data_IF_416287897278
#
_entry.id   IF_416287897278
#
_cell.length_a   1.000
_cell.length_b   1.000
_cell.length_c   1.000
_cell.angle_alpha   90.00
_cell.angle_beta   90.00
_cell.angle_gamma   90.00
#
_symmetry.space_group_name_H-M   'P 1'
#
loop_
_entity.id
_entity.type
_entity.pdbx_description
1 polymer ?
#
# COMPACT_ATOMS: atom_id res chain seq x y z
N UNK A 1 -1.82 -0.25 0.48
CA UNK A 1 -2.34 0.56 -0.75
C UNK A 1 -2.89 1.98 -0.27
N UNK A 2 -2.85 2.82 0.01
CA UNK A 2 -3.15 4.43 0.43
C UNK A 2 -4.16 5.17 -0.96
N UNK A 3 -4.99 6.35 -0.01
CA UNK A 3 -5.38 7.36 -0.99
C UNK A 3 -4.10 8.58 -1.19
N UNK A 4 -4.63 9.53 -1.72
CA UNK A 4 -3.67 10.57 -1.94
C UNK A 4 -3.38 11.41 -0.41
N UNK A 5 -4.19 11.00 -0.15
CA UNK A 5 -4.51 11.87 1.39
C UNK A 5 -3.57 10.99 2.48
N UNK A 6 -2.98 9.86 1.89
CA UNK A 6 -2.84 8.91 3.12
C UNK A 6 -3.51 7.68 3.85
N UNK A 7 -4.98 8.19 3.38
CA UNK A 7 -5.99 7.05 3.88
C UNK A 7 -5.74 5.61 3.47
N UNK A 8 -5.52 4.66 4.19
CA UNK A 8 -5.62 2.91 3.64
C UNK A 8 -6.84 2.64 3.03
N UNK A 9 -6.52 2.70 1.90
CA UNK A 9 -7.40 2.02 1.12
C UNK A 9 -7.48 0.73 1.10
N UNK A 10 -6.62 0.03 0.77
CA UNK A 10 -6.75 -2.22 1.55
C UNK A 10 -5.07 -1.95 1.59
N UNK A 11 -5.22 -3.33 2.50
CA UNK A 11 -4.21 -3.93 3.05
C UNK A 11 -3.75 -5.90 2.69
N UNK A 12 -2.76 -6.23 2.44
CA UNK A 12 -2.68 -7.58 2.76
C UNK A 12 -1.90 -7.89 3.49
N UNK A 13 -1.59 -8.98 4.25
CA UNK A 13 -0.69 -9.33 4.87
C UNK A 13 -0.07 -10.62 4.46
N UNK A 14 1.43 -10.98 4.41
CA UNK A 14 1.24 -12.13 3.67
C UNK A 14 2.98 -12.31 4.05
N UNK A 15 3.10 -13.75 4.19
CA UNK A 15 4.79 -13.97 4.97
C UNK A 15 5.70 -13.48 4.05
N UNK A 16 6.97 -13.52 4.74
CA UNK A 16 7.83 -12.66 4.26
C UNK A 16 8.85 -12.88 2.70
N UNK A 17 8.65 -14.37 3.10
CA UNK A 17 9.06 -15.33 1.76
C UNK A 17 8.23 -14.71 0.24
N UNK A 18 7.12 -13.99 0.55
CA UNK A 18 6.16 -13.85 -0.67
C UNK A 18 6.88 -12.31 -1.25
N UNK A 19 7.13 -11.84 -1.97
CA UNK A 19 7.59 -10.69 -2.34
C UNK A 19 6.45 -9.68 -2.82
N UNK A 20 6.66 -8.53 -2.46
CA UNK A 20 5.89 -7.42 -2.11
C UNK A 20 4.85 -7.25 -3.45
N UNK A 21 5.99 -7.29 -4.52
CA UNK A 21 5.03 -7.34 -6.26
C UNK A 21 4.01 -8.44 -6.18
N UNK A 22 4.76 -9.29 -5.73
CA UNK A 22 3.51 -10.62 -5.91
C UNK A 22 2.25 -10.60 -5.34
N UNK A 23 2.22 -9.67 -3.63
CA UNK A 23 1.49 -9.66 -2.59
C UNK A 23 0.42 -8.50 -3.30
N UNK A 24 1.00 -7.44 -3.82
CA UNK A 24 0.48 -6.38 -4.53
C UNK A 24 -0.81 -7.24 -5.57
N UNK A 25 -0.76 -7.93 -6.20
CA UNK A 25 -2.50 -8.23 -7.03
C UNK A 25 -3.03 -8.85 -5.96
N UNK A 26 -3.26 -8.86 -4.90
CA UNK A 26 -4.43 -9.70 -4.26
C UNK A 26 -5.12 -8.50 -3.19
N UNK A 27 -4.18 -7.04 -3.16
CA UNK A 27 -4.39 -5.68 -2.97
C UNK A 27 -5.81 -5.76 -4.12
N UNK A 28 -4.99 -5.59 -4.90
CA UNK A 28 -5.88 -4.75 -6.24
C UNK A 28 -6.92 -5.45 -6.86
N UNK A 29 -7.09 -7.17 -6.34
CA UNK A 29 -7.97 -7.43 -6.79
C UNK A 29 -9.12 -7.43 -5.79
N UNK A 30 -9.10 -7.55 -4.22
CA UNK A 30 -9.54 -7.16 -3.66
C UNK A 30 -10.69 -5.71 -3.23
N UNK A 31 -9.45 -4.64 -4.14
CA UNK A 31 -9.92 -3.04 -3.95
C UNK A 31 -10.62 -3.26 -5.30
N UNK A 32 -10.53 -3.73 -6.07
CA UNK A 32 -11.49 -3.05 -7.47
C UNK A 32 -12.56 -3.57 -7.35
N UNK A 33 -13.36 -4.61 -6.22
CA UNK A 33 -14.55 -4.98 -6.16
C UNK A 33 -14.96 -3.83 -5.59
N UNK A 34 -14.56 -3.17 -4.36
CA UNK A 34 -14.70 -2.23 -3.58
C UNK A 34 -15.00 -0.91 -4.42
N UNK A 35 -13.74 -0.84 -5.21
CA UNK A 35 -14.28 0.80 -5.63
C UNK A 35 -13.73 0.59 -7.22
N UNK A 36 -14.65 0.06 -8.10
CA UNK A 36 -14.77 0.21 -9.45
C UNK A 36 -14.47 1.00 -10.23
N UNK A 37 -14.31 1.76 -9.82
CA UNK A 37 -14.10 3.54 -10.50
C UNK A 37 -12.45 3.84 -10.81
N UNK A 38 -11.74 2.90 -9.36
CA UNK A 38 -10.22 3.02 -9.21
C UNK A 38 -9.52 2.83 -10.53
N UNK A 39 -8.67 3.61 -11.42
CA UNK A 39 -7.79 2.89 -12.22
C UNK A 39 -6.54 3.46 -12.66
N UNK A 40 -5.67 4.08 -11.74
CA UNK A 40 -4.57 4.68 -11.62
C UNK A 40 -3.60 4.67 -10.33
N UNK A 41 -2.66 4.02 -10.31
CA UNK A 41 -2.31 3.77 -9.24
C UNK A 41 -0.40 3.90 -9.53
N UNK A 42 0.22 4.72 -8.45
CA UNK A 42 1.48 5.16 -7.79
C UNK A 42 2.20 4.28 -7.42
N UNK A 43 2.89 3.43 -7.56
CA UNK A 43 3.80 2.31 -7.16
C UNK A 43 5.53 3.04 -7.39
N UNK A 44 6.47 2.03 -6.39
CA UNK A 44 7.77 2.30 -6.53
C UNK A 44 8.05 1.15 -7.65
N UNK A 45 9.44 1.29 -7.99
CA UNK A 45 10.03 0.50 -8.94
C UNK A 45 10.47 -0.82 -8.83
N UNK A 46 9.99 -1.34 -6.99
CA UNK A 46 9.79 -2.72 -6.94
C UNK A 46 8.60 -3.34 -7.76
N UNK A 47 7.53 -2.57 -7.62
CA UNK A 47 6.50 -2.88 -8.25
C UNK A 47 6.48 -2.60 -9.73
N UNK A 48 7.72 -2.61 -10.87
CA UNK A 48 7.37 -2.35 -12.18
C UNK A 48 7.61 -4.07 -12.90
N UNK A 49 7.15 -4.99 -13.04
CA UNK A 49 7.23 -6.22 -13.57
C UNK A 49 6.45 -6.89 -14.28
N UNK A 50 6.25 -7.22 -15.59
CA UNK A 50 5.44 -8.21 -16.16
C UNK A 50 4.53 -8.93 -15.56
N UNK A 51 4.42 -9.71 -14.50
CA UNK A 51 3.58 -9.90 -14.27
C UNK A 51 2.57 -9.56 -12.91
N UNK A 52 2.97 -8.72 -12.88
CA UNK A 52 1.68 -7.12 -11.97
C UNK A 52 1.20 -6.47 -13.02
N UNK A 53 1.96 -6.53 -14.47
CA UNK A 53 0.99 -5.96 -15.66
C UNK A 53 0.17 -6.61 -16.29
N UNK A 54 0.62 -7.64 -16.19
CA UNK A 54 -0.02 -8.82 -16.68
C UNK A 54 -1.69 -9.25 -15.85
N UNK A 55 -1.56 -9.42 -14.83
CA UNK A 55 -2.46 -9.61 -13.70
C UNK A 55 -3.32 -8.52 -14.04
N UNK A 56 -3.16 -7.28 -13.80
CA UNK A 56 -3.76 -5.97 -13.87
C UNK A 56 -4.55 -5.93 -14.75
N UNK A 57 -3.94 -6.25 -16.28
CA UNK A 57 -4.31 -6.36 -17.57
C UNK A 57 -5.95 -7.43 -17.45
N UNK A 58 -5.91 -8.24 -16.32
CA UNK A 58 -7.12 -9.27 -16.91
C UNK A 58 -8.05 -8.62 -15.73
N UNK A 59 -8.05 -7.57 -14.33
CA UNK A 59 -8.49 -7.16 -13.99
C UNK A 59 -9.35 -5.87 -14.34
N UNK A 60 -8.67 -5.39 -15.37
CA UNK A 60 -9.21 -4.25 -16.25
C UNK A 60 -8.48 -3.12 -16.51
N UNK A 61 -8.95 -2.11 -17.22
CA UNK A 61 -7.74 -0.87 -17.75
C UNK A 61 -7.24 -0.20 -16.22
N UNK A 62 -6.31 -0.94 -16.00
CA UNK A 62 -5.36 -0.17 -14.94
C UNK A 62 -4.35 0.33 -15.18
N UNK A 63 -3.77 1.58 -15.03
CA UNK A 63 -2.82 2.68 -15.12
C UNK A 63 -1.67 2.10 -13.68
N UNK A 64 -0.56 1.52 -13.96
CA UNK A 64 0.40 1.80 -13.08
C UNK A 64 1.35 3.43 -13.10
N UNK A 65 1.73 4.02 -12.39
CA UNK A 65 2.86 4.76 -12.77
C UNK A 65 3.76 4.61 -11.77
N UNK A 66 5.32 4.41 -12.03
CA UNK A 66 6.26 4.23 -11.61
C UNK A 66 6.91 5.68 -10.99
N UNK A 67 6.69 5.95 -9.53
CA UNK A 67 7.77 6.70 -9.14
C UNK A 67 8.89 6.87 -9.31
N UNK A 68 9.58 7.22 -9.73
CA UNK A 68 11.47 7.36 -10.02
C UNK A 68 11.46 8.47 -9.24
N UNK A 69 12.86 8.70 -8.73
CA UNK A 69 13.41 10.03 -8.54
C UNK A 69 14.25 10.56 -10.01
N UNK A 70 14.55 11.63 -10.06
CA UNK A 70 15.38 12.03 -11.06
C UNK A 70 16.89 11.73 -11.03
N UNK A 71 16.99 10.98 -12.24
CA UNK A 71 18.24 10.35 -12.46
C UNK A 71 19.70 11.02 -12.45
N UNK A 72 19.46 12.72 -12.35
CA UNK A 72 20.26 13.60 -12.03
C UNK A 72 20.28 14.06 -10.13
N UNK A 73 19.35 13.67 -9.69
CA UNK A 73 18.48 14.26 -8.35
C UNK A 73 19.84 13.71 -7.36
N UNK A 74 20.88 14.66 -6.78
CA UNK A 74 21.77 15.01 -6.19
C UNK A 74 21.20 15.10 -4.93
N UNK A 75 21.05 14.15 -3.72
CA UNK A 75 21.09 14.33 -2.70
C UNK A 75 19.28 14.03 -1.80
N UNK A 76 19.19 14.38 -1.30
CA UNK A 76 17.67 13.82 -0.70
C UNK A 76 16.75 14.81 -1.79
N UNK A 77 15.72 13.61 -2.06
CA UNK A 77 14.36 14.10 -2.95
C UNK A 77 13.32 13.86 -1.89
N UNK A 78 12.29 14.75 -1.56
CA UNK A 78 10.82 14.11 -1.98
C UNK A 78 9.85 13.66 -2.94
N UNK A 79 9.71 12.27 -2.86
CA UNK A 79 8.79 11.87 -3.74
C UNK A 79 7.65 12.02 -3.32
N UNK A 80 6.33 13.39 -3.42
CA UNK A 80 5.66 12.97 -2.50
C UNK A 80 4.09 11.98 -2.88
N UNK A 81 4.35 11.32 -4.04
CA UNK A 81 3.46 10.22 -4.44
C UNK A 81 4.24 8.94 -2.97
N UNK A 82 5.12 8.77 -2.89
CA UNK A 82 6.10 7.50 -2.19
C UNK A 82 5.94 8.07 -0.45
N UNK A 83 6.30 9.41 -0.42
CA UNK A 83 6.18 9.74 1.02
C UNK A 83 4.59 9.64 1.58
N UNK A 84 3.62 9.91 0.89
CA UNK A 84 2.27 9.63 0.93
C UNK A 84 1.99 8.13 2.08
N UNK A 85 2.40 7.25 1.10
CA UNK A 85 2.84 5.67 1.89
C UNK A 85 3.77 5.96 2.95
N UNK A 86 4.92 6.11 3.27
CA UNK A 86 6.02 6.28 4.03
C UNK A 86 4.94 7.02 5.65
N UNK A 87 4.61 7.85 5.33
CA UNK A 87 4.03 8.65 6.44
C UNK A 87 2.93 7.88 7.19
N UNK A 88 1.72 7.45 5.86
CA UNK A 88 0.75 6.48 5.96
C UNK A 88 1.61 5.39 7.15
N UNK A 89 1.84 4.74 7.07
CA UNK A 89 3.04 3.56 7.22
C UNK A 89 3.36 3.71 8.90
N UNK A 90 4.54 5.23 8.72
CA UNK A 90 4.98 5.96 10.34
C UNK A 90 3.80 6.09 10.97
N UNK A 91 2.59 6.70 10.44
CA UNK A 91 1.07 6.74 11.84
C UNK A 91 1.19 5.14 11.85
N UNK A 92 1.04 4.35 11.29
CA UNK A 92 0.04 3.15 11.75
C UNK A 92 1.09 2.14 12.65
N UNK A 93 2.64 2.70 12.63
CA UNK A 93 3.76 1.96 13.26
C UNK A 93 3.55 2.69 14.53
N UNK A 94 2.84 3.78 14.81
CA UNK A 94 2.46 4.36 16.26
C UNK A 94 1.85 3.64 17.81
N UNK A 95 0.82 2.42 16.85
CA UNK A 95 0.20 1.33 17.38
C UNK A 95 1.20 0.49 17.74
N UNK A 96 1.46 0.29 19.10
CA UNK A 96 2.07 -0.66 19.92
C UNK A 96 2.04 -2.23 19.07
N UNK A 97 0.66 -2.60 18.99
CA UNK A 97 0.40 -3.78 18.30
C UNK A 97 1.47 -4.50 16.74
N UNK A 98 1.78 -3.01 16.05
CA UNK A 98 2.19 -2.86 14.66
C UNK A 98 3.53 -2.88 14.95
N UNK A 99 4.09 -2.57 15.69
CA UNK A 99 5.75 -2.05 16.23
C UNK A 99 6.54 -3.33 16.09
N UNK A 100 6.21 -4.80 15.97
CA UNK A 100 6.62 -6.14 15.80
C UNK A 100 5.74 -6.92 15.81
N UNK A 101 5.89 -7.81 15.30
CA UNK A 101 5.24 -9.01 15.06
C UNK A 101 4.81 -9.90 16.19
N UNK A 102 3.98 -10.00 16.58
CA UNK A 102 3.42 -10.48 17.79
C UNK A 102 1.97 -11.24 17.88
N UNK A 103 1.44 -11.73 16.41
CA UNK A 103 0.32 -12.04 15.68
C UNK A 103 0.71 -13.64 15.36
N UNK A 104 0.10 -14.70 16.15
CA UNK A 104 0.27 -15.56 16.18
C UNK A 104 -0.72 -16.50 14.49
N UNK A 105 -1.04 -15.45 13.56
CA UNK A 105 -1.80 -15.36 12.64
C UNK A 105 -1.84 -14.20 11.48
N UNK A 106 -1.78 -14.50 10.28
CA UNK A 106 -1.69 -13.39 9.22
C UNK A 106 -3.59 -12.89 9.36
N UNK A 107 -4.47 -13.08 9.75
CA UNK A 107 -5.33 -13.14 10.26
C UNK A 107 -5.67 -11.91 10.68
N UNK A 108 -4.96 -12.75 12.11
CA UNK A 108 -4.97 -11.40 13.43
C UNK A 108 -3.63 -10.04 13.10
N UNK A 109 -2.91 -10.37 12.49
CA UNK A 109 -2.32 -9.38 11.61
C UNK A 109 -3.00 -8.58 11.00
N UNK A 110 -3.42 -8.63 10.06
CA UNK A 110 -4.15 -7.80 8.80
C UNK A 110 -5.13 -6.88 9.68
N UNK A 111 -6.14 -7.79 10.48
CA UNK A 111 -7.26 -7.17 11.51
C UNK A 111 -6.59 -5.87 12.26
N UNK A 112 -5.70 -5.96 13.24
CA UNK A 112 -4.71 -4.68 13.95
C UNK A 112 -4.13 -3.64 12.66
N UNK A 113 -3.67 -4.29 11.62
CA UNK A 113 -3.72 -3.03 10.28
C UNK A 113 -5.09 -2.28 10.11
N UNK A 114 -5.65 -2.74 9.74
CA UNK A 114 -7.56 -2.32 9.77
C UNK A 114 -7.90 -1.53 11.25
N UNK A 115 -7.54 -1.97 12.10
CA UNK A 115 -7.79 -1.51 13.45
C UNK A 115 -7.22 -0.16 13.68
N UNK A 116 -5.49 -0.38 13.50
CA UNK A 116 -4.81 1.04 13.76
C UNK A 116 -5.14 2.03 12.54
N UNK A 117 -5.35 1.79 11.19
CA UNK A 117 -6.35 2.66 10.21
C UNK A 117 -7.71 3.24 10.75
N UNK A 118 -8.34 2.62 11.58
CA UNK A 118 -9.82 2.86 12.03
C UNK A 118 -9.23 4.08 13.08
N UNK A 119 -8.60 3.63 14.46
CA UNK A 119 -8.00 4.75 14.85
C UNK A 119 -7.00 6.04 14.69
N UNK A 120 -6.62 6.29 13.15
CA UNK A 120 -5.82 7.49 12.73
C UNK A 120 -7.41 8.19 11.78
N UNK A 121 -8.40 7.26 11.74
CA UNK A 121 -9.23 8.10 10.89
C UNK A 121 -10.23 8.96 11.93
N UNK A 122 -10.96 8.12 13.13
CA UNK A 122 -11.33 8.53 14.09
C UNK A 122 -10.52 10.29 14.50
N UNK A 123 -8.99 9.90 15.03
CA UNK A 123 -8.67 10.85 15.12
C UNK A 123 -8.29 11.69 14.68
N UNK A 124 -8.43 12.01 13.14
CA UNK A 124 -8.46 13.14 11.87
C UNK A 124 -10.59 13.90 11.95
N UNK A 125 -11.00 12.98 12.56
CA UNK A 125 -12.42 13.29 12.46
C UNK A 125 -12.87 13.85 14.33
N UNK A 126 -12.12 14.04 15.06
CA UNK A 126 -12.07 14.88 16.28
C UNK A 126 -11.67 16.21 15.77
#
# INVERSE_FOLDING_TARGET
MTDTGGLLVGAEVHPADIQDRDGAVLVIEAIHQLFPWLRHLFADSVYNGPSLHAALAKLGNWTIEIVKRAADAIGFELLPRRWVVERTLAWLNRNRRLAKDFEASIASAKAWVYIASVQLLIRRLA
#
